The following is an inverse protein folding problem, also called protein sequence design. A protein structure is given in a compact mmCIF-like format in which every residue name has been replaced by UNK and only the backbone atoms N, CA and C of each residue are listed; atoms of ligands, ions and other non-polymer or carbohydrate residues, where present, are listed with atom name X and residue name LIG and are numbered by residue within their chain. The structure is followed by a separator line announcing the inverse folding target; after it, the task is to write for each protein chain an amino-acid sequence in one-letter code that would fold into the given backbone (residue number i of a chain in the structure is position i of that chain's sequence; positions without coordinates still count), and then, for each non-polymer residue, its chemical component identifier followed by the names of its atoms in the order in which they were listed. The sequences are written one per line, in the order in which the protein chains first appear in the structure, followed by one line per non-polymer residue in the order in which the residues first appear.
data_IF_878080664404
#
_entry.id   IF_878080664404
#
_cell.length_a   1.000
_cell.length_b   1.000
_cell.length_c   1.000
_cell.angle_alpha   90.00
_cell.angle_beta   90.00
_cell.angle_gamma   90.00
#
_symmetry.space_group_name_H-M   'P 1'
#
loop_
_entity.id
_entity.type
_entity.pdbx_description
1 polymer ?
#
# COMPACT_ATOMS: atom_id res chain seq x y z
N UNK A 1 -21.63 -4.01 11.34
CA UNK A 1 -22.95 -3.93 12.27
C UNK A 1 -22.71 -5.30 12.88
N UNK A 2 -23.63 -6.26 12.39
CA UNK A 2 -23.67 -7.96 13.26
C UNK A 2 -22.35 -7.66 14.19
N UNK A 3 -21.45 -7.87 13.96
CA UNK A 3 -20.16 -8.46 14.16
C UNK A 3 -19.42 -7.36 15.49
N UNK A 4 -19.79 -6.30 15.32
CA UNK A 4 -19.75 -5.50 16.74
C UNK A 4 -20.44 -5.36 17.83
N UNK A 5 -21.58 -6.24 17.14
CA UNK A 5 -22.41 -6.60 18.68
C UNK A 5 -21.62 -7.60 19.80
N UNK A 6 -20.90 -8.24 18.90
CA UNK A 6 -19.96 -9.60 19.71
C UNK A 6 -18.77 -9.07 20.53
N UNK A 7 -18.47 -7.83 20.03
CA UNK A 7 -16.97 -6.79 20.73
C UNK A 7 -17.61 -6.39 22.08
N UNK A 8 -17.70 -6.63 22.73
CA UNK A 8 -18.09 -6.16 24.30
C UNK A 8 -16.85 -5.86 25.13
N UNK A 9 -15.65 -5.80 24.99
CA UNK A 9 -14.56 -5.49 25.66
C UNK A 9 -13.81 -5.60 24.75
N UNK A 10 -12.47 -4.46 24.66
CA UNK A 10 -11.35 -3.91 23.97
C UNK A 10 -10.35 -5.03 23.84
N UNK A 11 -10.26 -5.82 24.59
CA UNK A 11 -9.62 -7.47 24.20
C UNK A 11 -10.80 -8.24 23.28
N UNK A 12 -11.90 -7.96 22.98
CA UNK A 12 -12.46 -8.51 21.87
C UNK A 12 -12.66 -8.33 20.76
N UNK A 13 -11.77 -6.82 20.32
CA UNK A 13 -11.09 -6.56 18.89
C UNK A 13 -10.33 -7.50 18.47
N UNK A 14 -10.94 -7.78 17.21
CA UNK A 14 -10.03 -8.66 16.34
C UNK A 14 -8.54 -8.07 16.12
N UNK A 15 -8.48 -6.49 16.31
CA UNK A 15 -7.01 -6.08 16.19
C UNK A 15 -6.25 -6.46 17.66
N UNK A 16 -7.05 -6.01 18.84
CA UNK A 16 -6.47 -6.32 19.78
C UNK A 16 -6.07 -7.73 20.28
N UNK A 17 -6.53 -8.92 19.74
CA UNK A 17 -6.29 -10.16 19.76
C UNK A 17 -4.91 -10.35 18.93
N UNK A 18 -4.79 -9.67 17.97
CA UNK A 18 -3.64 -9.62 17.13
C UNK A 18 -2.46 -9.31 17.65
N UNK A 19 -2.43 -8.07 18.11
CA UNK A 19 -1.54 -7.57 18.88
C UNK A 19 -1.14 -8.66 20.39
N UNK A 20 -2.40 -8.70 21.04
CA UNK A 20 -1.91 -9.63 22.26
C UNK A 20 -1.28 -10.93 21.85
N UNK A 21 -1.64 -11.31 20.71
CA UNK A 21 -1.20 -12.90 20.33
C UNK A 21 0.50 -12.78 20.02
N UNK A 22 0.91 -11.58 19.16
CA UNK A 22 2.23 -10.91 19.08
C UNK A 22 3.21 -10.45 20.32
N UNK A 23 2.66 -10.29 20.70
CA UNK A 23 3.45 -9.97 22.42
C UNK A 23 3.59 -10.73 23.10
N UNK A 24 2.75 -11.49 23.24
CA UNK A 24 2.69 -13.06 23.75
C UNK A 24 3.98 -14.00 23.29
N UNK A 25 3.85 -14.05 21.99
CA UNK A 25 4.98 -14.54 21.43
C UNK A 25 6.54 -13.94 21.70
N UNK A 26 6.46 -12.17 21.23
CA UNK A 26 7.66 -11.77 21.80
C UNK A 26 8.36 -12.44 23.38
N UNK A 27 7.19 -11.73 24.14
CA UNK A 27 7.66 -12.30 25.59
C UNK A 27 7.88 -13.96 26.21
N UNK A 28 7.42 -14.53 25.23
CA UNK A 28 7.80 -16.05 25.48
C UNK A 28 9.24 -16.87 24.54
N UNK A 29 9.71 -15.66 23.51
CA UNK A 29 10.94 -15.76 22.77
C UNK A 29 11.91 -14.93 22.63
N UNK A 30 11.80 -13.99 23.24
CA UNK A 30 12.74 -12.53 23.63
C UNK A 30 14.22 -13.11 23.93
N UNK A 31 14.59 -14.04 24.54
CA UNK A 31 15.62 -15.26 24.47
C UNK A 31 16.13 -15.90 23.63
N UNK A 32 14.95 -16.09 22.63
CA UNK A 32 15.70 -17.35 21.88
C UNK A 32 16.23 -16.53 20.41
N UNK A 33 16.92 -16.60 19.83
CA UNK A 33 17.79 -16.29 18.36
C UNK A 33 17.36 -17.07 17.08
N UNK A 34 17.32 -16.36 15.91
CA UNK A 34 16.42 -16.31 14.62
C UNK A 34 14.96 -16.33 14.41
N UNK A 35 14.15 -15.84 15.03
CA UNK A 35 12.96 -16.08 14.73
C UNK A 35 12.42 -14.81 14.04
N UNK A 36 11.03 -15.30 13.49
CA UNK A 36 10.48 -13.78 12.70
C UNK A 36 8.76 -13.94 13.14
N UNK A 37 8.45 -12.48 13.14
CA UNK A 37 7.04 -12.18 13.83
C UNK A 37 6.51 -11.24 13.22
N UNK A 38 5.39 -11.72 12.06
CA UNK A 38 4.70 -10.84 11.25
C UNK A 38 3.44 -10.43 12.39
N UNK A 39 3.09 -9.30 12.47
CA UNK A 39 1.82 -8.88 13.11
C UNK A 39 1.07 -8.09 11.97
N UNK A 40 0.19 -8.60 11.68
CA UNK A 40 -0.37 -8.37 10.51
C UNK A 40 -2.17 -7.83 10.85
N UNK A 41 -2.62 -6.63 10.79
CA UNK A 41 -3.96 -6.15 11.41
C UNK A 41 -4.64 -5.40 9.99
N UNK A 42 -6.13 -5.82 10.20
CA UNK A 42 -6.93 -4.82 9.50
C UNK A 42 -6.84 -3.30 9.57
N UNK A 43 -7.12 -3.01 10.73
CA UNK A 43 -7.10 -1.31 10.99
C UNK A 43 -5.78 -0.91 10.47
N UNK A 44 -5.62 0.55 10.56
CA UNK A 44 -7.13 1.33 9.98
C UNK A 44 -7.93 1.38 9.00
N UNK A 45 -7.91 -0.10 8.03
CA UNK A 45 -8.77 -0.06 7.25
C UNK A 45 -10.79 0.05 7.31
N UNK A 46 -11.10 0.73 6.48
CA UNK A 46 -13.10 1.15 7.07
C UNK A 46 -14.10 -0.24 6.93
N UNK A 47 -14.77 -0.53 7.82
CA UNK A 47 -15.58 0.80 8.54
C UNK A 47 -14.24 1.25 9.48
N UNK A 48 -14.74 2.73 9.90
CA UNK A 48 -13.46 2.86 10.65
C UNK A 48 -14.32 3.07 12.13
N UNK A 49 -14.04 1.92 12.67
CA UNK A 49 -14.69 1.85 13.99
C UNK A 49 -13.31 1.98 15.36
N UNK A 50 -13.67 2.49 16.53
CA UNK A 50 -12.95 2.57 17.44
C UNK A 50 -13.12 2.68 18.78
N UNK A 51 -13.06 2.19 20.04
CA UNK A 51 -13.37 2.09 20.96
C UNK A 51 -13.42 4.24 21.66
N UNK A 52 -14.53 3.94 22.56
CA UNK A 52 -14.88 5.18 22.98
C UNK A 52 -13.55 6.35 23.58
N UNK A 53 -12.81 5.50 24.18
CA UNK A 53 -11.73 6.43 24.35
C UNK A 53 -10.53 6.89 23.57
N UNK A 54 -10.48 6.38 22.09
CA UNK A 54 -9.77 7.36 21.44
C UNK A 54 -10.98 8.03 20.79
N UNK A 55 -11.94 8.46 20.53
CA UNK A 55 -13.06 9.08 20.45
C UNK A 55 -12.59 10.77 21.52
N UNK A 56 -12.97 9.90 22.41
CA UNK A 56 -12.74 10.79 23.67
C UNK A 56 -11.43 11.68 23.43
N UNK A 57 -10.38 11.83 22.74
CA UNK A 57 -9.15 12.32 22.23
C UNK A 57 -9.10 13.33 21.52
N UNK A 58 -10.44 13.71 20.96
CA UNK A 58 -10.97 14.73 20.21
C UNK A 58 -12.40 15.41 20.78
N UNK A 59 -12.46 15.78 21.76
CA UNK A 59 -13.73 15.72 22.24
C UNK A 59 -13.89 17.18 21.61
N UNK A 60 -13.25 18.34 20.87
CA UNK A 60 -13.63 18.89 20.46
C UNK A 60 -14.69 18.70 18.50
N UNK A 61 -14.96 17.92 18.49
CA UNK A 61 -15.68 17.23 17.49
C UNK A 61 -16.49 15.99 17.91
N UNK A 62 -16.51 15.13 19.20
CA UNK A 62 -17.35 14.22 19.43
C UNK A 62 -18.46 14.77 20.97
N UNK A 63 -17.51 15.90 21.36
CA UNK A 63 -18.85 16.35 22.26
C UNK A 63 -20.03 17.47 21.62
N UNK A 64 -20.07 17.92 20.42
CA UNK A 64 -20.71 18.23 20.30
C UNK A 64 -21.00 17.64 18.40
N UNK A 65 -21.06 17.25 18.02
CA UNK A 65 -21.21 15.94 17.28
C UNK A 65 -22.57 15.44 17.33
N UNK A 66 -23.99 16.00 16.74
CA UNK A 66 -25.13 15.23 16.59
C UNK A 66 -25.48 14.36 15.10
N UNK A 67 -25.09 14.33 14.31
CA UNK A 67 -24.77 13.78 13.46
C UNK A 67 -25.01 12.13 12.79
N UNK A 68 -25.51 11.28 11.60
CA UNK A 68 -25.79 9.92 11.92
C UNK A 68 -24.44 9.14 12.15
N UNK A 69 -24.28 8.19 12.49
CA UNK A 69 -23.24 7.40 12.46
C UNK A 69 -22.80 7.07 11.06
N UNK A 70 -21.55 7.48 10.63
CA UNK A 70 -20.74 7.69 9.36
C UNK A 70 -19.71 7.23 9.50
N UNK A 71 -18.89 6.01 9.13
CA UNK A 71 -18.43 5.13 9.46
C UNK A 71 -17.51 4.46 8.44
N UNK A 72 -18.13 4.58 7.32
CA UNK A 72 -17.45 4.04 5.81
C UNK A 72 -18.09 4.43 4.95
N UNK A 73 -17.71 5.22 3.91
CA UNK A 73 -17.80 6.12 2.94
C UNK A 73 -17.43 5.16 1.93
N UNK A 74 -18.59 5.66 0.77
CA UNK A 74 -18.30 4.85 -0.23
C UNK A 74 -17.39 5.33 -0.93
N UNK A 75 -17.27 3.85 -2.45
CA UNK A 75 -15.92 4.20 -3.00
C UNK A 75 -15.98 4.79 -4.79
N UNK A 76 -16.38 6.39 -4.39
CA UNK A 76 -16.92 7.57 -5.46
C UNK A 76 -16.33 8.73 -4.66
N UNK A 77 -17.15 9.82 -5.55
CA UNK A 77 -16.78 11.22 -5.04
C UNK A 77 -17.77 11.22 -4.06
N UNK A 78 -17.20 12.61 -3.45
CA UNK A 78 -17.70 12.96 -2.27
C UNK A 78 -19.23 13.51 -2.64
N UNK A 79 -20.08 13.17 -1.95
CA UNK A 79 -21.65 13.79 -2.01
C UNK A 79 -22.07 14.12 -0.26
N UNK A 80 -21.10 13.67 0.65
CA UNK A 80 -21.17 13.94 1.87
C UNK A 80 -21.39 15.55 2.14
N UNK A 81 -21.96 16.10 2.94
CA UNK A 81 -22.13 17.42 3.68
C UNK A 81 -20.92 17.80 4.34
N UNK A 82 -20.22 18.78 4.46
CA UNK A 82 -19.03 19.48 5.19
C UNK A 82 -18.97 18.31 6.59
N UNK A 83 -19.90 18.48 7.19
CA UNK A 83 -20.12 18.12 8.81
C UNK A 83 -19.77 16.54 8.45
N UNK A 84 -20.63 15.43 7.78
CA UNK A 84 -20.07 14.20 7.62
C UNK A 84 -18.50 14.07 7.03
N UNK A 85 -18.24 14.57 6.30
CA UNK A 85 -16.53 14.59 5.86
C UNK A 85 -16.03 14.56 6.71
N UNK A 86 -16.34 15.58 8.02
CA UNK A 86 -15.51 15.98 9.13
C UNK A 86 -15.21 14.93 9.75
N UNK A 87 -17.13 14.17 10.13
CA UNK A 87 -17.42 13.34 10.61
C UNK A 87 -16.24 11.88 10.75
N UNK A 88 -16.25 11.37 9.02
CA UNK A 88 -15.69 10.74 8.87
C UNK A 88 -13.90 11.06 9.65
N UNK A 89 -13.30 12.00 8.87
CA UNK A 89 -11.72 12.20 9.34
C UNK A 89 -11.54 11.81 10.90
N UNK A 90 -12.51 11.80 11.63
CA UNK A 90 -12.61 12.13 13.20
C UNK A 90 -12.60 10.55 13.45
N UNK A 91 -13.53 9.89 12.66
CA UNK A 91 -13.81 8.32 13.14
C UNK A 91 -12.61 7.57 12.38
N UNK A 92 -11.69 7.82 11.11
CA UNK A 92 -10.23 7.38 10.43
C UNK A 92 -9.25 7.87 12.08
N UNK A 93 -8.99 9.57 12.45
CA UNK A 93 -8.49 9.88 13.34
C UNK A 93 -8.00 8.98 14.13
N UNK A 94 -9.24 8.76 14.80
CA UNK A 94 -9.61 7.62 16.35
C UNK A 94 -9.36 6.74 16.12
N UNK A 95 -9.44 5.66 14.95
CA UNK A 95 -9.14 4.62 14.77
C UNK A 95 -7.48 4.10 14.70
N UNK A 96 -6.79 6.08 13.84
CA UNK A 96 -5.43 5.64 13.64
C UNK A 96 -4.91 5.76 15.13
N UNK A 97 -5.58 6.32 16.00
CA UNK A 97 -5.16 6.37 17.34
C UNK A 97 -4.97 5.02 18.30
N UNK A 98 -5.78 4.20 18.06
CA UNK A 98 -6.21 2.80 18.33
C UNK A 98 -4.91 2.22 17.67
N UNK A 99 -4.38 2.23 16.30
CA UNK A 99 -3.33 1.16 16.23
C UNK A 99 -2.21 2.23 16.90
N UNK A 100 -1.78 3.73 16.70
CA UNK A 100 -0.80 3.72 17.19
C UNK A 100 -0.43 3.75 18.85
N UNK A 101 -1.85 3.28 19.68
CA UNK A 101 -1.52 2.55 21.14
C UNK A 101 -1.21 1.17 20.89
N UNK A 102 -1.75 0.75 20.56
CA UNK A 102 -0.94 -1.14 19.99
C UNK A 102 0.37 -0.80 19.35
N UNK A 103 0.77 -0.58 18.77
CA UNK A 103 2.16 -0.36 18.64
C UNK A 103 2.76 0.28 19.79
N UNK A 104 2.03 1.26 20.39
CA UNK A 104 3.00 2.20 21.60
C UNK A 104 3.30 0.70 22.79
N UNK A 105 2.21 -0.28 22.56
CA UNK A 105 2.70 -1.96 23.40
C UNK A 105 3.57 -2.55 23.17
N UNK A 106 4.00 -2.51 22.18
CA UNK A 106 4.94 -3.79 21.21
C UNK A 106 6.34 -2.60 21.64
N UNK A 107 6.23 -1.30 21.49
CA UNK A 107 7.37 -0.60 21.83
C UNK A 107 8.24 -0.64 22.97
N UNK A 108 6.84 -0.61 23.98
CA UNK A 108 7.10 -0.77 25.59
C UNK A 108 7.44 -1.90 25.86
N UNK A 109 7.07 -3.09 25.10
CA UNK A 109 7.74 -4.75 24.82
C UNK A 109 9.27 -4.65 24.59
N UNK A 110 9.35 -4.04 23.83
CA UNK A 110 11.07 -3.99 23.48
C UNK A 110 11.68 -3.25 23.70
N UNK A 111 11.25 -1.95 24.99
CA UNK A 111 12.07 -1.46 26.00
C UNK A 111 12.26 -2.75 27.18
N UNK A 112 11.08 -2.96 27.74
CA UNK A 112 11.08 -4.03 28.80
C UNK A 112 11.86 -5.02 28.74
N UNK A 113 12.15 -5.55 27.06
CA UNK A 113 12.82 -7.00 27.66
C UNK A 113 14.31 -6.37 26.50
N UNK A 114 14.60 -5.22 26.78
CA UNK A 114 16.29 -4.48 25.77
C UNK A 114 16.11 -5.56 24.45
N UNK A 115 15.15 -5.16 23.63
CA UNK A 115 15.49 -6.16 22.03
C UNK A 115 15.98 -5.17 21.38
N UNK A 116 16.45 -3.88 21.60
CA UNK A 116 16.95 -3.41 20.79
C UNK A 116 18.08 -2.93 19.69
N UNK A 117 18.75 -3.77 20.73
CA UNK A 117 20.57 -4.70 20.63
C UNK A 117 20.61 -5.59 19.22
N UNK A 118 19.64 -6.41 19.26
CA UNK A 118 19.50 -7.57 18.47
C UNK A 118 17.88 -7.66 16.96
N UNK A 119 17.11 -7.35 17.76
CA UNK A 119 16.17 -7.14 16.81
C UNK A 119 15.65 -5.71 16.01
N UNK A 120 15.12 -6.27 14.47
CA UNK A 120 14.89 -5.43 13.39
C UNK A 120 13.17 -5.14 13.97
N UNK A 121 12.73 -4.04 14.20
CA UNK A 121 11.41 -3.88 13.61
C UNK A 121 11.10 -3.07 12.17
N UNK A 122 10.26 -3.41 11.82
CA UNK A 122 9.14 -2.61 10.50
C UNK A 122 7.89 -2.51 10.62
N UNK A 123 7.76 -0.90 10.53
CA UNK A 123 5.99 -0.95 10.68
C UNK A 123 5.77 -0.10 9.26
N UNK A 124 4.77 -0.48 8.46
CA UNK A 124 4.46 -0.12 7.20
C UNK A 124 3.04 -0.87 6.79
N UNK A 125 2.55 -0.41 5.78
CA UNK A 125 1.19 -0.67 5.46
C UNK A 125 1.48 -0.77 3.71
N UNK A 126 0.12 -1.78 3.26
CA UNK A 126 0.35 -1.75 1.90
C UNK A 126 -0.30 -0.15 0.74
N UNK A 127 -1.35 0.39 1.51
CA UNK A 127 -1.47 1.25 0.62
C UNK A 127 -1.81 2.83 1.82
N UNK A 128 -2.18 3.79 1.76
CA UNK A 128 -3.16 4.88 2.11
C UNK A 128 -4.95 4.60 1.64
N UNK A 129 -5.45 5.61 1.90
CA UNK A 129 -6.96 6.17 1.65
C UNK A 129 -7.31 7.36 1.65
N UNK A 130 -8.03 7.73 0.70
CA UNK A 130 -8.36 9.00 0.45
C UNK A 130 -9.45 9.59 1.33
N UNK A 131 -9.46 10.61 2.48
CA UNK A 131 -10.64 11.12 3.04
C UNK A 131 -11.28 12.44 3.12
N UNK A 132 -11.89 12.13 1.20
CA UNK A 132 -12.00 13.52 0.28
C UNK A 132 -11.21 14.47 -0.46
N UNK A 133 -9.88 13.74 0.14
CA UNK A 133 -8.73 14.87 -0.99
C UNK A 133 -8.99 14.68 -2.70
N UNK A 134 -8.86 15.55 -3.42
CA UNK A 134 -9.26 15.37 -4.57
C UNK A 134 -10.82 15.11 -4.73
N UNK A 135 -11.86 15.98 -3.71
CA UNK A 135 -13.42 15.58 -3.92
C UNK A 135 -13.72 14.14 -4.11
N UNK A 136 -12.94 12.74 -3.48
CA UNK A 136 -12.90 11.41 -3.78
C UNK A 136 -12.51 11.07 -2.19
N UNK A 137 -13.46 9.45 -2.07
CA UNK A 137 -13.21 8.81 -1.53
C UNK A 137 -12.54 7.56 -1.33
N UNK A 138 -11.78 6.86 -0.46
CA UNK A 138 -11.54 5.22 -0.63
C UNK A 138 -10.18 5.46 -1.56
N UNK A 139 -9.94 4.46 -1.82
CA UNK A 139 -8.78 3.51 -3.04
C UNK A 139 -9.12 3.02 -3.93
N UNK A 140 -8.66 2.72 -5.56
CA UNK A 140 -8.64 1.26 -6.33
C UNK A 140 -9.38 2.31 -7.22
N UNK A 141 -10.38 3.38 -7.58
CA UNK A 141 -11.02 3.81 -8.33
C UNK A 141 -10.62 4.96 -8.94
N UNK A 142 -9.84 6.05 -8.57
CA UNK A 142 -9.44 7.01 -8.79
C UNK A 142 -7.82 6.82 -8.98
N UNK A 143 -7.15 8.40 -9.45
CA UNK A 143 -6.03 8.03 -9.39
C UNK A 143 -5.16 7.78 -8.44
N UNK A 144 -3.50 7.15 -8.16
CA UNK A 144 -3.01 6.55 -6.75
C UNK A 144 -2.13 8.14 -6.58
N UNK A 145 -2.83 9.18 -6.14
CA UNK A 145 -2.27 10.54 -5.56
C UNK A 145 -1.44 10.04 -3.74
N UNK A 146 -0.59 10.82 -3.67
CA UNK A 146 0.17 10.52 -2.59
C UNK A 146 -0.52 10.12 -1.28
N UNK A 147 -1.75 10.79 -0.92
CA UNK A 147 -2.48 9.87 0.05
C UNK A 147 -2.66 8.57 -0.23
N UNK A 148 -2.40 7.75 -1.07
CA UNK A 148 -2.34 6.29 -1.54
C UNK A 148 -1.60 5.45 -1.55
N UNK A 149 -0.45 5.84 -2.22
CA UNK A 149 0.84 5.34 -2.81
C UNK A 149 1.95 6.07 -1.65
N UNK A 150 1.61 7.27 -1.15
CA UNK A 150 2.89 7.48 -0.45
C UNK A 150 2.78 6.91 0.86
N UNK A 151 3.15 5.19 0.82
CA UNK A 151 3.08 4.68 2.34
C UNK A 151 3.38 4.99 3.77
N UNK A 152 3.41 4.98 4.88
CA UNK A 152 4.60 5.36 5.78
C UNK A 152 5.12 4.04 5.91
N UNK A 153 6.55 4.29 6.27
CA UNK A 153 7.55 3.21 6.34
C UNK A 153 8.65 3.43 7.44
N UNK A 154 8.41 2.60 8.73
CA UNK A 154 9.59 3.02 9.82
C UNK A 154 10.21 2.08 9.63
N UNK A 155 11.70 2.07 9.99
CA UNK A 155 12.96 1.08 10.23
C UNK A 155 13.57 1.03 11.34
N UNK A 156 13.64 0.48 12.28
CA UNK A 156 14.94 0.17 12.94
C UNK A 156 15.47 -1.05 12.69
N UNK A 157 16.68 -1.00 12.22
CA UNK A 157 17.78 -2.06 11.96
C UNK A 157 19.15 -1.73 13.19
N UNK A 158 19.10 -2.88 14.00
CA UNK A 158 20.16 -2.97 15.08
C UNK A 158 21.57 -2.31 14.40
N UNK A 159 21.82 -3.11 13.07
CA UNK A 159 23.19 -3.43 12.91
C UNK A 159 23.33 -1.59 12.08
N UNK A 160 22.66 -0.50 11.45
CA UNK A 160 22.26 0.57 11.27
C UNK A 160 22.94 1.46 12.67
N UNK A 161 21.90 1.32 13.82
CA UNK A 161 21.79 1.95 14.85
C UNK A 161 21.50 3.15 14.51
N UNK A 162 20.95 3.68 14.00
CA UNK A 162 20.15 4.96 13.33
C UNK A 162 18.85 5.34 13.83
N UNK A 163 18.45 6.14 14.66
CA UNK A 163 16.89 6.81 15.35
C UNK A 163 16.78 7.70 14.97
N UNK A 164 15.22 7.99 15.14
CA UNK A 164 14.67 9.54 15.04
C UNK A 164 15.34 10.30 13.29
N UNK A 165 16.04 9.72 12.23
CA UNK A 165 16.30 10.28 11.05
C UNK A 165 15.24 9.58 9.89
N UNK A 166 15.07 10.98 9.20
CA UNK A 166 14.19 10.67 7.92
C UNK A 166 15.07 10.65 6.47
N UNK A 167 14.64 9.22 6.02
CA UNK A 167 15.35 9.10 4.58
C UNK A 167 14.78 9.62 3.69
N UNK A 168 15.30 9.64 2.73
CA UNK A 168 14.78 10.73 1.17
C UNK A 168 14.88 9.79 -0.05
N UNK A 169 15.77 8.71 -0.29
CA UNK A 169 15.60 7.88 -0.91
C UNK A 169 14.20 7.00 -1.40
N UNK A 170 14.19 6.69 -2.73
CA UNK A 170 12.90 6.07 -2.98
C UNK A 170 13.31 4.35 -2.40
N UNK A 171 12.15 4.13 -1.87
CA UNK A 171 11.55 2.98 -1.25
C UNK A 171 10.58 2.01 -1.95
N UNK A 172 10.57 0.87 -1.97
CA UNK A 172 8.94 0.28 -2.46
C UNK A 172 9.06 -0.65 -1.69
N UNK A 173 8.24 -0.63 -0.36
CA UNK A 173 7.82 -1.75 0.84
C UNK A 173 7.74 -3.55 0.12
N UNK A 174 6.61 -3.10 -0.46
CA UNK A 174 6.01 -4.33 -1.14
C UNK A 174 7.03 -4.87 -1.78
N UNK A 175 8.15 -4.84 -2.10
CA UNK A 175 9.21 -5.59 -3.41
C UNK A 175 10.57 -5.51 -2.32
N UNK A 176 11.12 -4.67 -1.26
CA UNK A 176 11.83 -4.57 -0.71
C UNK A 176 12.47 -4.88 0.87
N UNK A 177 10.89 -5.38 1.00
CA UNK A 177 10.32 -6.13 2.81
C UNK A 177 11.60 -7.30 2.34
N UNK A 178 10.77 -8.32 1.66
CA UNK A 178 11.62 -9.82 1.43
C UNK A 178 13.19 -9.75 1.67
N UNK A 179 13.83 -8.89 0.46
CA UNK A 179 15.36 -9.00 0.27
C UNK A 179 16.42 -8.58 1.52
N UNK A 180 15.16 -7.65 2.32
CA UNK A 180 16.20 -6.62 3.41
C UNK A 180 15.90 -7.70 4.51
N UNK A 181 14.86 -8.72 4.49
CA UNK A 181 14.85 -9.52 6.06
C UNK A 181 15.86 -10.79 5.63
N UNK A 182 15.69 -11.12 4.55
CA UNK A 182 16.63 -11.98 4.15
C UNK A 182 18.16 -11.61 4.18
N UNK A 183 18.81 -10.46 4.11
CA UNK A 183 20.18 -10.16 4.62
C UNK A 183 20.09 -9.95 5.88
N UNK A 184 19.14 -9.31 6.89
CA UNK A 184 18.93 -9.50 8.05
C UNK A 184 19.55 -11.02 9.04
N UNK A 185 18.91 -11.88 8.32
CA UNK A 185 18.92 -13.26 8.57
C UNK A 185 20.53 -13.60 7.54
N UNK A 186 21.25 -13.24 7.45
CA UNK A 186 22.49 -13.26 6.76
C UNK A 186 22.52 -15.17 5.79
N UNK A 187 21.02 -14.52 4.93
CA UNK A 187 20.59 -15.35 3.28
C UNK A 187 20.65 -14.13 2.40
N UNK A 188 20.79 -14.91 1.32
CA UNK A 188 21.06 -14.50 -0.18
C UNK A 188 19.43 -14.19 -0.90
N UNK A 189 19.20 -13.18 -0.93
CA UNK A 189 17.83 -13.17 -1.87
C UNK A 189 17.97 -13.89 -2.92
N UNK A 190 16.63 -14.32 -3.43
CA UNK A 190 17.04 -15.13 -4.70
C UNK A 190 17.17 -14.12 -5.86
N UNK A 191 16.71 -15.11 -7.26
CA UNK A 191 16.73 -14.19 -8.33
C UNK A 191 16.05 -13.55 -8.83
N UNK A 192 14.48 -14.61 -8.36
CA UNK A 192 13.70 -13.60 -8.80
C UNK A 192 13.30 -12.40 -8.00
N UNK A 193 13.51 -11.85 -7.03
CA UNK A 193 13.68 -10.80 -6.22
C UNK A 193 14.00 -9.49 -6.73
N UNK A 194 13.04 -8.36 -7.02
CA UNK A 194 13.25 -7.46 -7.83
C UNK A 194 13.59 -6.11 -6.84
N UNK A 195 13.36 -6.70 -5.83
CA UNK A 195 13.94 -5.67 -4.91
C UNK A 195 14.91 -5.53 -4.01
N UNK A 196 15.44 -4.43 -3.46
CA UNK A 196 16.84 -4.42 -2.83
C UNK A 196 17.00 -4.19 -1.47
N UNK A 197 18.31 -4.87 -1.01
CA UNK A 197 18.23 -4.60 0.62
C UNK A 197 18.42 -2.96 1.14
N UNK A 198 18.03 -3.13 2.01
CA UNK A 198 17.20 -1.84 2.63
C UNK A 198 18.27 -1.15 3.38
N UNK A 199 19.78 -1.83 3.99
CA UNK A 199 20.24 -1.73 4.93
C UNK A 199 21.60 -0.53 4.84
N UNK A 200 22.33 0.08 3.74
CA UNK A 200 22.91 1.05 3.30
C UNK A 200 22.15 2.20 3.33
N UNK A 201 20.59 2.02 2.69
CA UNK A 201 19.73 3.14 3.14
C UNK A 201 19.27 3.37 3.84
N UNK A 202 19.35 2.23 5.26
CA UNK A 202 18.23 2.86 6.65
C UNK A 202 19.85 3.37 7.27
N UNK A 203 21.03 2.81 7.00
CA UNK A 203 22.18 3.55 7.72
C UNK A 203 22.57 5.28 6.97
N UNK A 204 22.79 5.66 5.87
CA UNK A 204 23.13 6.40 5.12
C UNK A 204 22.42 7.26 3.95
N UNK A 205 21.46 6.79 4.02
CA UNK A 205 20.64 7.07 3.24
C UNK A 205 20.78 7.03 1.65
N UNK A 206 21.66 5.78 1.07
CA UNK A 206 22.16 5.53 0.18
C UNK A 206 21.16 5.02 -1.12
N UNK A 207 20.68 5.76 -1.79
CA UNK A 207 19.95 5.24 -2.77
C UNK A 207 19.87 4.29 -3.67
N UNK A 208 18.74 3.39 -3.56
CA UNK A 208 18.73 2.26 -4.08
C UNK A 208 18.13 1.80 -5.48
N UNK A 209 17.48 2.92 -5.84
CA UNK A 209 16.91 3.07 -7.19
C UNK A 209 17.00 4.97 -7.66
N UNK A 210 16.74 4.91 -8.54
CA UNK A 210 16.31 6.20 -9.53
C UNK A 210 14.92 6.38 -9.41
N UNK A 211 13.80 5.45 -9.95
CA UNK A 211 12.66 5.66 -10.02
C UNK A 211 11.98 4.44 -9.68
N UNK A 212 10.54 4.68 -9.29
CA UNK A 212 9.77 3.71 -9.00
C UNK A 212 8.39 3.32 -10.08
N UNK A 213 7.97 2.39 -10.36
CA UNK A 213 6.59 2.34 -11.14
C UNK A 213 5.59 1.65 -10.02
N UNK A 214 4.29 2.02 -9.58
CA UNK A 214 3.16 1.51 -9.05
C UNK A 214 2.01 1.78 -9.44
N UNK A 215 1.55 1.24 -8.60
CA UNK A 215 -0.31 0.92 -9.59
C UNK A 215 -1.00 -0.30 -9.49
N UNK A 216 -1.83 -0.04 -9.93
CA UNK A 216 -3.18 -1.40 -9.92
C UNK A 216 -3.55 -1.89 -11.34
N UNK A 217 -3.37 -3.07 -11.67
CA UNK A 217 -4.21 -4.00 -12.91
C UNK A 217 -4.86 -3.49 -13.34
N UNK A 218 -4.89 -3.16 -14.56
CA UNK A 218 -6.29 -2.37 -15.84
C UNK A 218 -5.89 -0.69 -15.19
N UNK A 219 -5.43 -0.24 -14.45
CA UNK A 219 -5.54 1.20 -14.43
C UNK A 219 -4.36 2.32 -14.69
N UNK A 220 -4.12 3.34 -14.46
CA UNK A 220 -2.77 4.49 -14.90
C UNK A 220 -1.51 3.15 -14.60
N UNK A 221 -0.71 3.08 -15.43
CA UNK A 221 0.54 2.76 -14.82
C UNK A 221 1.60 4.41 -14.25
N UNK A 222 2.16 4.56 -13.05
CA UNK A 222 2.43 5.02 -12.50
C UNK A 222 3.93 5.31 -12.11
N UNK A 223 4.64 6.39 -12.01
CA UNK A 223 6.26 6.74 -11.87
C UNK A 223 6.24 7.84 -11.11
N UNK A 224 7.03 7.32 -10.03
CA UNK A 224 7.68 8.62 -9.10
C UNK A 224 9.44 8.70 -9.15
N UNK A 225 9.81 9.30 -9.61
CA UNK A 225 11.48 9.73 -9.45
C UNK A 225 12.13 10.52 -7.83
N UNK A 226 10.89 10.50 -6.90
CA UNK A 226 10.77 11.07 -5.87
C UNK A 226 10.50 12.72 -5.97
N UNK A 227 10.49 13.05 -6.93
CA UNK A 227 10.25 14.40 -7.00
C UNK A 227 8.76 14.75 -7.87
N UNK A 228 8.74 13.80 -9.35
CA UNK A 228 7.91 14.27 -10.24
C UNK A 228 7.25 12.91 -10.37
N UNK A 229 5.65 12.78 -10.09
CA UNK A 229 5.04 11.83 -10.38
C UNK A 229 4.28 11.64 -11.56
N UNK A 230 4.11 10.58 -12.41
CA UNK A 230 3.79 10.84 -13.50
C UNK A 230 2.51 9.59 -13.78
N UNK A 231 1.49 10.00 -13.95
CA UNK A 231 0.34 8.97 -14.02
C UNK A 231 -0.32 8.75 -15.64
N UNK A 232 0.25 7.62 -16.21
CA UNK A 232 0.07 7.34 -17.84
C UNK A 232 -1.09 6.68 -17.89
N UNK A 233 -2.61 7.32 -18.12
CA UNK A 233 -3.73 6.95 -19.10
C UNK A 233 -3.51 5.83 -19.70
N UNK A 234 -4.11 4.45 -20.10
CA UNK A 234 -4.56 3.88 -21.29
C UNK A 234 -4.84 5.35 -22.47
N UNK A 235 -3.81 4.90 -23.77
CA UNK A 235 -4.04 5.18 -24.95
C UNK A 235 -5.30 5.60 -25.29
N UNK A 236 -6.27 3.81 -25.09
CA UNK A 236 -7.60 4.08 -25.32
C UNK A 236 -8.83 3.84 -24.35
N UNK A 237 -9.79 4.76 -24.40
CA UNK A 237 -11.33 4.86 -23.18
C UNK A 237 -11.48 3.37 -23.28
N UNK A 238 -11.41 2.66 -23.95
CA UNK A 238 -11.67 0.64 -23.45
C UNK A 238 -10.81 0.13 -23.11
N UNK A 239 -9.27 0.66 -22.51
CA UNK A 239 -8.29 0.22 -21.71
C UNK A 239 -8.13 -1.04 -22.17
N UNK A 240 -7.43 -1.15 -24.01
CA UNK A 240 -7.26 -2.31 -24.02
C UNK A 240 -6.41 -2.15 -24.94
N UNK A 241 -5.05 -3.47 -25.34
CA UNK A 241 -5.32 -5.15 -24.77
C UNK A 241 -5.10 -4.52 -23.30
N UNK A 242 -6.07 -5.75 -22.76
CA UNK A 242 -5.64 -5.98 -21.27
C UNK A 242 -5.92 -7.65 -21.13
N UNK A 243 -4.97 -7.79 -20.17
CA UNK A 243 -5.46 -9.60 -20.06
C UNK A 243 -4.93 -9.77 -18.33
N UNK A 244 -5.61 -11.13 -18.02
CA UNK A 244 -5.28 -11.36 -16.85
C UNK A 244 -4.27 -12.98 -17.09
N UNK A 245 -2.97 -12.74 -16.44
CA UNK A 245 -2.39 -13.75 -16.34
C UNK A 245 -2.11 -14.36 -14.84
N UNK A 246 -2.73 -15.67 -14.83
CA UNK A 246 -2.70 -16.45 -13.72
C UNK A 246 -2.64 -18.26 -13.95
N UNK A 247 -2.20 -18.41 -12.69
CA UNK A 247 -1.60 -19.96 -12.50
C UNK A 247 -2.68 -20.67 -12.87
N UNK A 248 -4.20 -20.24 -11.87
CA UNK A 248 -5.43 -20.47 -11.18
C UNK A 248 -6.49 -20.09 -12.22
N UNK A 249 -7.63 -20.93 -12.77
CA UNK A 249 -8.88 -20.04 -13.18
C UNK A 249 -9.72 -19.88 -12.18
N UNK A 250 -9.27 -18.62 -11.15
CA UNK A 250 -9.78 -18.32 -10.16
C UNK A 250 -9.35 -17.02 -9.42
N UNK A 251 -10.19 -16.21 -9.37
CA UNK A 251 -10.00 -15.05 -8.66
C UNK A 251 -9.80 -14.90 -7.59
N UNK A 252 -9.38 -13.56 -6.51
CA UNK A 252 -10.06 -13.88 -5.28
C UNK A 252 -11.10 -14.02 -4.34
N UNK A 253 -11.84 -14.14 -4.63
CA UNK A 253 -13.70 -14.49 -4.22
C UNK A 253 -14.22 -15.05 -4.86
N UNK A 254 -14.26 -15.43 -6.44
CA UNK A 254 -15.49 -15.97 -7.30
C UNK A 254 -13.97 -17.09 -8.47
N UNK A 255 -14.71 -17.58 -9.24
CA UNK A 255 -14.00 -17.94 -10.14
C UNK A 255 -14.44 -17.42 -11.31
N UNK A 256 -13.75 -17.60 -12.28
CA UNK A 256 -13.97 -16.87 -14.20
C UNK A 256 -15.11 -17.64 -14.42
N UNK A 257 -16.11 -17.32 -14.90
CA UNK A 257 -16.96 -17.57 -15.25
C UNK A 257 -16.78 -18.74 -17.12
N UNK A 258 -17.64 -19.32 -17.67
CA UNK A 258 -17.25 -20.48 -18.69
C UNK A 258 -16.92 -19.65 -19.57
N UNK A 259 -18.01 -18.94 -20.10
CA UNK A 259 -17.48 -17.80 -20.94
C UNK A 259 -16.39 -16.75 -21.08
N UNK A 260 -15.86 -16.61 -20.34
CA UNK A 260 -14.67 -15.69 -20.01
C UNK A 260 -13.35 -17.09 -20.26
N UNK A 261 -13.39 -17.69 -19.93
CA UNK A 261 -12.57 -19.14 -20.38
C UNK A 261 -12.30 -19.49 -21.77
N UNK A 262 -14.03 -19.82 -22.01
CA UNK A 262 -14.48 -20.25 -23.37
C UNK A 262 -14.05 -19.90 -24.42
N UNK A 263 -12.76 -20.70 -25.35
CA UNK A 263 -12.19 -19.92 -26.50
C UNK A 263 -11.10 -18.69 -26.36
N UNK A 264 -11.09 -18.47 -25.34
CA UNK A 264 -11.02 -17.26 -25.26
C UNK A 264 -8.77 -17.15 -23.66
N UNK A 265 -8.86 -18.41 -23.24
CA UNK A 265 -7.41 -18.87 -23.11
C UNK A 265 -6.69 -18.96 -23.96
N UNK A 266 -5.33 -18.19 -23.57
CA UNK A 266 -4.15 -18.38 -24.36
C UNK A 266 -3.12 -19.44 -23.18
N UNK A 267 -2.03 -20.16 -23.04
CA UNK A 267 -1.17 -20.23 -22.91
C UNK A 267 0.21 -19.13 -23.18
N UNK A 268 0.23 -18.57 -22.02
CA UNK A 268 1.25 -17.15 -21.85
C UNK A 268 2.70 -18.16 -21.68
N UNK A 269 3.99 -17.42 -22.72
CA UNK A 269 5.07 -17.75 -22.28
C UNK A 269 5.85 -17.48 -20.72
N UNK A 270 6.48 -18.21 -19.66
CA UNK A 270 6.52 -18.08 -18.33
C UNK A 270 7.46 -16.27 -18.53
N UNK A 271 6.82 -15.49 -17.16
CA UNK A 271 7.63 -15.08 -16.91
C UNK A 271 9.18 -15.28 -16.10
N UNK A 272 9.41 -14.22 -15.78
CA UNK A 272 10.88 -14.26 -14.58
C UNK A 272 10.75 -15.07 -13.80
N UNK A 273 9.82 -14.77 -13.04
CA UNK A 273 9.20 -14.78 -11.27
C UNK A 273 8.36 -16.23 -11.35
N UNK A 274 7.93 -16.59 -12.85
CA UNK A 274 7.06 -17.96 -12.78
C UNK A 274 7.71 -19.36 -12.35
N UNK A 275 8.70 -18.75 -12.70
CA UNK A 275 9.86 -20.38 -12.78
C UNK A 275 9.40 -21.65 -13.60
N UNK A 276 9.98 -20.43 -14.59
CA UNK A 276 9.34 -22.07 -15.97
C UNK A 276 7.59 -22.06 -16.49
N UNK A 277 6.80 -21.95 -15.36
CA UNK A 277 5.34 -22.04 -15.41
C UNK A 277 5.05 -21.21 -16.34
N UNK A 278 4.18 -21.70 -17.34
CA UNK A 278 3.34 -21.11 -18.24
C UNK A 278 1.91 -20.41 -17.43
N UNK A 279 1.90 -19.48 -18.00
CA UNK A 279 0.04 -18.75 -17.29
C UNK A 279 -1.14 -18.85 -18.41
N UNK A 280 -1.90 -19.04 -17.59
CA UNK A 280 -3.13 -18.65 -18.58
C UNK A 280 -3.17 -16.97 -18.61
N UNK A 281 -3.13 -16.68 -20.07
CA UNK A 281 -3.87 -15.28 -20.59
C UNK A 281 -5.10 -15.17 -20.49
N UNK A 282 -5.80 -14.56 -20.24
CA UNK A 282 -7.11 -14.40 -20.10
C UNK A 282 -7.62 -12.87 -20.80
N UNK A 283 -8.19 -12.39 -22.10
CA UNK A 283 -8.42 -11.20 -21.90
C UNK A 283 -9.44 -10.98 -20.17
N UNK A 284 -8.79 -9.32 -20.23
CA UNK A 284 -9.57 -8.40 -19.14
C UNK A 284 -10.14 -7.23 -19.47
N UNK A 285 -11.30 -6.74 -18.79
CA UNK A 285 -11.25 -5.17 -18.93
C UNK A 285 -10.96 -4.18 -17.81
N UNK A 286 -10.31 -4.68 -16.80
CA UNK A 286 -10.40 -3.82 -15.89
C UNK A 286 -11.28 -3.83 -14.77
N UNK A 287 -11.05 -2.82 -13.68
CA UNK A 287 -12.49 -2.90 -12.55
C UNK A 287 -13.53 -1.66 -12.77
N UNK A 288 -12.26 -0.82 -13.24
CA UNK A 288 -12.96 0.87 -13.35
C UNK A 288 -12.45 1.61 -14.71
N UNK A 289 -13.59 2.19 -14.84
CA UNK A 289 -12.90 3.36 -15.99
C UNK A 289 -12.37 4.61 -15.12
N UNK A 290 -10.97 4.36 -15.90
CA UNK A 290 -9.96 5.33 -15.38
C UNK A 290 -9.59 6.07 -16.27
N UNK A 291 -10.21 5.71 -17.75
CA UNK A 291 -10.16 6.76 -18.64
C UNK A 291 -10.35 8.25 -18.35
N UNK A 292 -11.61 8.53 -17.68
CA UNK A 292 -12.20 9.58 -16.90
C UNK A 292 -10.99 10.94 -16.40
N UNK A 293 -9.81 9.96 -15.89
CA UNK A 293 -8.94 11.23 -15.80
C UNK A 293 -8.16 11.25 -16.38
N UNK A 294 -7.28 10.99 -17.38
CA UNK A 294 -6.18 10.99 -18.50
C UNK A 294 -5.10 10.51 -17.39
N UNK A 295 -4.05 11.20 -18.32
CA UNK A 295 -2.75 11.26 -17.70
C UNK A 295 -2.32 12.55 -16.96
N UNK A 296 -1.86 12.54 -15.74
CA UNK A 296 -1.58 13.44 -14.89
C UNK A 296 0.17 13.66 -14.62
N UNK A 297 0.70 15.03 -14.71
CA UNK A 297 1.90 15.14 -14.14
C UNK A 297 2.03 15.87 -12.80
N UNK A 298 2.82 15.50 -11.97
CA UNK A 298 3.22 16.52 -10.72
C UNK A 298 4.55 16.61 -10.29
N UNK A 299 4.40 18.04 -9.64
CA UNK A 299 5.81 18.24 -8.84
C UNK A 299 5.98 18.24 -7.80
N UNK A 300 5.77 17.33 -6.74
CA UNK A 300 5.74 17.52 -5.70
C UNK A 300 6.26 18.42 -4.63
N UNK A 301 7.48 19.16 -5.10
CA UNK A 301 8.37 20.06 -4.48
C UNK A 301 7.65 21.28 -4.41
N UNK A 302 6.41 21.70 -5.43
CA UNK A 302 5.67 22.59 -6.44
C UNK A 302 4.33 22.97 -5.38
N UNK A 303 3.75 21.48 -5.68
CA UNK A 303 2.52 20.69 -5.76
C UNK A 303 2.71 19.61 -4.69
N UNK A 304 2.63 19.53 -3.58
CA UNK A 304 2.99 18.24 -2.52
C UNK A 304 1.19 17.81 -2.20
N UNK A 305 0.13 18.59 -2.78
CA UNK A 305 -0.79 18.05 -2.57
C UNK A 305 -1.60 17.38 -4.15
N UNK A 306 -1.06 17.60 -4.89
CA UNK A 306 -1.30 17.18 -6.41
C UNK A 306 -2.66 17.77 -7.29
N UNK A 307 -2.67 19.34 -6.78
CA UNK A 307 -3.98 19.58 -7.13
C UNK A 307 -4.10 20.39 -8.28
N UNK A 308 -2.64 20.90 -9.30
CA UNK A 308 -2.20 21.60 -10.32
C UNK A 308 -0.90 21.09 -11.67
N UNK A 309 -1.98 19.43 -12.11
CA UNK A 309 -1.21 18.63 -13.16
C UNK A 309 -0.69 19.92 -14.00
N UNK A 310 0.87 19.22 -14.35
CA UNK A 310 1.56 19.99 -15.40
C UNK A 310 1.50 19.66 -16.84
N UNK A 311 1.90 20.46 -17.54
CA UNK A 311 1.75 20.46 -19.18
C UNK A 311 2.77 20.65 -19.52
N UNK A 312 4.24 19.34 -19.29
CA UNK A 312 5.69 19.92 -19.81
C UNK A 312 5.69 18.38 -20.78
N UNK A 313 5.36 18.86 -21.64
CA UNK A 313 6.17 17.16 -22.68
C UNK A 313 7.24 16.58 -22.82
N UNK A 314 8.36 17.95 -22.54
CA UNK A 314 9.74 17.41 -22.59
C UNK A 314 10.00 16.50 -21.40
N UNK A 315 9.32 16.93 -20.11
CA UNK A 315 8.72 16.33 -18.94
C UNK A 315 8.37 14.69 -18.79
N UNK A 316 7.16 15.03 -19.71
CA UNK A 316 6.47 14.03 -19.71
C UNK A 316 6.90 12.99 -20.70
N UNK A 317 7.71 12.69 -21.98
CA UNK A 317 8.63 12.23 -22.66
C UNK A 317 9.89 11.61 -21.74
N UNK A 318 10.49 12.00 -21.29
CA UNK A 318 11.60 11.51 -20.09
C UNK A 318 10.99 10.82 -19.33
N UNK A 319 9.95 11.18 -18.61
CA UNK A 319 9.21 10.12 -17.47
C UNK A 319 9.10 9.26 -18.22
N UNK A 320 7.74 9.16 -19.41
CA UNK A 320 7.57 7.90 -19.81
C UNK A 320 8.67 6.98 -20.56
N UNK A 321 9.91 7.62 -21.39
CA UNK A 321 11.12 6.42 -21.46
C UNK A 321 11.26 6.32 -20.09
N UNK A 322 11.64 6.10 -18.89
CA UNK A 322 12.06 5.74 -17.88
C UNK A 322 10.77 4.77 -17.35
N UNK A 323 9.78 5.03 -17.67
CA UNK A 323 8.72 4.58 -17.38
C UNK A 323 8.79 2.96 -18.24
N UNK A 324 9.07 2.75 -19.71
CA UNK A 324 9.03 1.98 -20.43
C UNK A 324 10.50 0.75 -19.94
N UNK A 325 11.38 1.47 -19.89
CA UNK A 325 12.85 1.03 -19.42
C UNK A 325 12.51 0.08 -18.01
N UNK A 326 11.88 0.71 -17.23
CA UNK A 326 11.36 -0.17 -15.85
C UNK A 326 10.22 -1.34 -16.07
N UNK A 327 9.10 -1.01 -16.78
CA UNK A 327 8.25 -2.02 -17.38
C UNK A 327 8.91 -2.83 -18.11
N UNK A 328 10.42 -2.80 -19.25
CA UNK A 328 11.03 -3.54 -19.70
C UNK A 328 11.57 -5.04 -18.74
N UNK A 329 11.99 -3.95 -17.63
CA UNK A 329 13.06 -4.78 -16.64
C UNK A 329 12.10 -5.64 -15.54
N UNK A 330 10.64 -5.25 -15.55
CA UNK A 330 9.90 -5.55 -14.87
C UNK A 330 9.08 -7.05 -15.93
N UNK A 331 9.31 -7.08 -17.05
CA UNK A 331 9.17 -8.64 -17.84
C UNK A 331 7.56 -7.85 -18.11
N UNK A 332 7.18 -6.81 -18.31
CA UNK A 332 6.02 -6.18 -18.69
C UNK A 332 5.01 -7.44 -19.88
N UNK A 333 4.28 -7.34 -20.10
CA UNK A 333 4.07 -7.86 -21.30
C UNK A 333 3.73 -7.19 -22.47
N UNK A 334 3.64 -7.55 -24.10
CA UNK A 334 4.08 -6.72 -24.83
C UNK A 334 2.49 -5.89 -25.25
N UNK A 335 1.77 -5.89 -24.78
CA UNK A 335 0.46 -5.46 -24.85
C UNK A 335 0.48 -4.18 -23.65
N UNK A 336 1.13 -4.08 -22.92
CA UNK A 336 1.00 -3.61 -21.96
C UNK A 336 1.67 -2.06 -22.66
N UNK A 337 2.50 -2.55 -23.57
CA UNK A 337 3.20 -1.34 -24.24
C UNK A 337 2.44 -0.40 -24.97
N UNK A 338 1.37 -1.49 -25.70
CA UNK A 338 0.13 -1.00 -26.44
C UNK A 338 -0.80 -0.65 -25.83
N UNK A 339 -1.02 -0.54 -24.39
CA UNK A 339 -2.09 -0.20 -23.54
C UNK A 339 -2.25 1.37 -23.49
N UNK A 340 -0.35 1.64 -22.90
CA UNK A 340 -0.31 3.15 -22.56
C UNK A 340 0.52 4.02 -23.60
#
# INVERSE_FOLDING_TARGET
RINRQLIKREADEPQARTFAAGLDFIKRNHTEDNWFLQVETFDPHEPFFSQRRFKDLYPQHYRDYQGPLHDWPDYDWVKESREQVEHLRYEYASLLSMCDAQLGDVLDTMDELDLWQDTMLMVWTDHGFLLSEHDCWAKCWMPFYEEVAHTPFFVWDPRCGKSGERRQSLVQPAIDLAPTLLDFFGLEPTPDMRGAVLRELAADDKPVRQAAIFGQHGHQINLTDGRYVYMRSPARAENAPLYDYTLMPTRMRESFAVDELRDRIELAAPFGFTKGCQTMKIPSKGRFDISQFGTLLYDLEGDPGQQEPLADKDLEERLSGQMAELMQACAAPPEQFERM
#
